data_IF_798104242043
#
_entry.id   IF_798104242043
#
_cell.length_a   1.000
_cell.length_b   1.000
_cell.length_c   1.000
_cell.angle_alpha   90.00
_cell.angle_beta   90.00
_cell.angle_gamma   90.00
#
_symmetry.space_group_name_H-M   'P 1'
#
loop_
_entity.id
_entity.type
_entity.pdbx_description
1 polymer ?
#
# COMPACT_ATOMS: atom_id res chain seq x y z
N UNK A 1 4.69 1.37 -13.20
CA UNK A 1 5.09 1.88 -11.88
C UNK A 1 5.57 2.78 -11.36
N UNK A 2 4.80 3.52 -10.49
CA UNK A 2 4.89 5.03 -10.21
C UNK A 2 6.47 5.23 -9.45
N UNK A 3 7.17 5.96 -9.85
CA UNK A 3 8.58 5.74 -9.22
C UNK A 3 8.00 5.98 -7.29
N UNK A 4 9.13 5.13 -6.42
CA UNK A 4 9.16 5.67 -5.36
C UNK A 4 8.70 6.62 -4.68
N UNK A 5 10.11 7.80 -5.30
CA UNK A 5 10.28 8.73 -4.53
C UNK A 5 9.26 9.79 -5.08
N UNK A 6 7.89 9.75 -5.60
CA UNK A 6 7.13 10.74 -6.69
C UNK A 6 6.30 11.13 -5.35
N UNK A 7 6.33 12.64 -5.50
CA UNK A 7 5.53 13.05 -4.26
C UNK A 7 4.11 13.67 -4.62
N UNK A 8 4.08 14.33 -5.95
CA UNK A 8 2.98 14.70 -6.42
C UNK A 8 2.86 16.20 -6.23
N UNK A 9 4.03 16.92 -6.33
CA UNK A 9 4.04 18.41 -5.73
C UNK A 9 3.47 18.47 -4.11
N UNK A 10 4.43 17.26 -3.48
CA UNK A 10 3.76 17.38 -2.13
C UNK A 10 2.84 16.65 -1.77
N UNK A 11 1.60 16.46 -2.38
CA UNK A 11 0.23 15.68 -1.90
C UNK A 11 0.61 14.32 -1.69
N UNK A 12 1.72 14.22 -1.89
CA UNK A 12 2.01 12.54 -0.97
C UNK A 12 3.15 12.51 -0.48
N UNK A 13 3.49 12.91 0.76
CA UNK A 13 4.96 12.94 1.39
C UNK A 13 4.53 11.55 2.73
N UNK A 14 4.38 10.64 2.36
CA UNK A 14 4.94 9.21 2.32
C UNK A 14 5.80 8.30 2.47
N UNK A 15 6.69 7.73 3.22
CA UNK A 15 7.83 7.27 3.46
C UNK A 15 7.10 5.84 2.80
N UNK A 16 7.99 5.73 1.45
CA UNK A 16 7.86 4.29 0.47
C UNK A 16 8.01 3.06 1.71
N UNK A 17 7.68 2.51 1.82
CA UNK A 17 7.64 0.96 2.59
C UNK A 17 7.63 -0.16 1.82
N UNK A 18 7.99 -1.28 1.60
CA UNK A 18 8.09 -2.42 0.58
C UNK A 18 7.79 -3.66 1.93
N UNK A 19 7.00 -4.52 1.45
CA UNK A 19 7.20 -6.20 1.16
C UNK A 19 7.16 -6.90 0.55
N UNK A 20 8.06 -7.89 0.58
CA UNK A 20 8.54 -8.47 -0.63
C UNK A 20 8.03 -10.20 0.02
N UNK A 21 7.34 -10.47 0.99
CA UNK A 21 6.51 -11.56 1.35
C UNK A 21 6.05 -12.23 -0.03
N UNK A 22 5.64 -11.68 -0.52
CA UNK A 22 4.66 -12.26 -1.77
C UNK A 22 5.43 -12.50 -3.06
N UNK A 23 7.04 -12.56 -2.91
CA UNK A 23 7.91 -12.86 -4.32
C UNK A 23 7.92 -11.42 -5.12
N UNK A 24 7.26 -10.07 -4.77
CA UNK A 24 7.32 -9.28 -5.85
C UNK A 24 7.82 -7.70 -4.60
N UNK A 25 7.86 -6.64 -4.64
CA UNK A 25 7.67 -5.39 -4.04
C UNK A 25 6.57 -4.58 -4.00
N UNK A 26 5.80 -4.91 -2.44
CA UNK A 26 4.26 -4.37 -2.99
C UNK A 26 4.72 -2.78 -1.79
N UNK A 27 4.66 -2.18 -2.19
CA UNK A 27 4.27 -0.92 -1.67
C UNK A 27 3.01 -0.74 -1.03
N UNK A 28 3.48 -0.14 0.47
CA UNK A 28 2.44 0.48 1.53
C UNK A 28 3.02 1.40 2.46
N UNK A 29 1.90 2.42 2.75
CA UNK A 29 2.03 3.51 3.64
C UNK A 29 1.99 2.95 4.81
N UNK A 30 2.62 3.16 6.08
CA UNK A 30 2.42 2.74 7.32
C UNK A 30 2.51 4.20 8.21
N UNK A 31 1.28 4.31 8.71
CA UNK A 31 1.88 5.65 10.04
C UNK A 31 1.20 5.90 11.32
N UNK A 32 1.55 5.98 11.94
CA UNK A 32 0.57 6.20 13.10
C UNK A 32 0.70 5.08 13.97
N UNK A 33 -0.11 5.35 15.39
CA UNK A 33 0.11 4.04 16.84
C UNK A 33 -1.40 3.84 16.78
N UNK A 34 -1.41 2.40 17.93
CA UNK A 34 -2.51 1.86 18.04
C UNK A 34 -3.54 0.97 17.24
N UNK A 35 -4.41 1.19 17.88
CA UNK A 35 -5.53 0.03 16.61
C UNK A 35 -5.23 0.46 14.89
N UNK A 36 -5.08 -0.69 14.37
CA UNK A 36 -5.29 -1.07 12.80
C UNK A 36 -5.96 -0.71 11.66
N UNK A 37 -6.05 0.47 10.96
CA UNK A 37 -7.00 0.79 10.23
C UNK A 37 -6.09 0.50 8.65
N UNK A 38 -6.49 -0.03 8.34
CA UNK A 38 -6.32 -0.89 6.26
C UNK A 38 -6.91 -0.17 5.83
N UNK A 39 -6.43 0.57 4.38
CA UNK A 39 -7.09 1.32 3.75
C UNK A 39 -6.37 0.89 2.07
N UNK A 40 -8.14 -0.08 1.36
CA UNK A 40 -7.91 -0.90 0.28
C UNK A 40 -8.67 0.00 -0.85
N UNK A 41 -7.31 0.15 -1.70
CA UNK A 41 -8.23 1.04 -3.24
C UNK A 41 -8.49 0.20 -3.72
N UNK A 42 -9.68 0.13 -4.94
CA UNK A 42 -10.14 -0.14 -5.82
C UNK A 42 -9.36 -0.29 -7.43
N UNK A 43 -9.67 -0.86 -8.88
CA UNK A 43 -9.26 -0.46 -9.77
C UNK A 43 -9.73 0.63 -10.07
N UNK A 44 -8.80 1.67 -11.62
CA UNK A 44 -7.65 1.46 -11.26
C UNK A 44 -6.92 2.37 -10.61
N UNK A 45 -7.49 2.53 -9.50
CA UNK A 45 -6.36 3.62 -8.36
C UNK A 45 -5.24 2.89 -7.93
N UNK A 46 -4.69 3.87 -6.75
CA UNK A 46 -3.98 3.28 -5.36
C UNK A 46 -3.52 3.87 -4.70
N UNK A 47 -3.04 3.67 -3.54
CA UNK A 47 -2.89 4.61 -2.49
C UNK A 47 -3.15 5.60 -2.03
N UNK A 48 -2.81 6.41 -3.25
CA UNK A 48 -2.89 7.95 -3.55
C UNK A 48 -4.39 8.45 -3.50
N UNK A 49 -5.41 7.29 -3.25
CA UNK A 49 -7.22 7.92 -3.38
C UNK A 49 -7.06 8.11 -1.70
N UNK A 50 -6.10 7.55 -0.56
CA UNK A 50 -6.52 7.76 0.65
C UNK A 50 -5.85 8.84 1.15
N UNK A 51 -5.15 9.77 0.14
CA UNK A 51 -4.14 10.94 0.68
C UNK A 51 -4.58 11.74 1.41
N UNK A 52 -6.04 12.75 1.36
CA UNK A 52 -6.48 13.35 2.75
C UNK A 52 -6.84 12.36 3.84
N UNK A 53 -6.64 11.29 3.75
CA UNK A 53 -7.43 10.75 4.86
C UNK A 53 -6.37 9.96 6.23
N UNK A 54 -4.90 9.83 5.44
CA UNK A 54 -4.11 9.39 6.41
C UNK A 54 -3.28 9.92 7.41
N UNK A 55 -3.34 11.42 7.28
CA UNK A 55 -2.65 12.11 8.32
C UNK A 55 -3.78 12.62 9.73
N UNK A 56 -5.28 12.29 8.82
CA UNK A 56 -6.61 12.34 9.84
C UNK A 56 -6.34 11.62 10.84
N UNK A 57 -6.12 9.94 9.84
CA UNK A 57 -6.04 8.98 10.80
C UNK A 57 -5.44 8.39 11.73
N UNK A 58 -4.10 8.95 11.26
CA UNK A 58 -2.87 8.56 11.80
C UNK A 58 -2.28 9.05 13.63
N UNK A 59 -3.45 10.57 13.41
CA UNK A 59 -3.49 10.52 14.96
C UNK A 59 -3.99 9.94 16.07
N UNK A 60 -4.81 8.96 15.31
CA UNK A 60 -5.54 8.33 16.62
C UNK A 60 -5.46 6.45 16.35
N UNK A 61 -4.85 5.89 15.09
CA UNK A 61 -4.77 4.85 14.89
C UNK A 61 -3.70 4.65 13.65
N UNK A 62 -3.31 3.27 13.46
CA UNK A 62 -2.05 2.72 12.68
C UNK A 62 -2.76 2.25 11.51
N UNK A 63 -1.98 3.55 10.59
CA UNK A 63 -2.50 3.51 9.23
C UNK A 63 -2.28 2.51 8.15
N UNK A 64 -2.07 1.62 7.72
CA UNK A 64 -1.84 0.75 6.91
C UNK A 64 -2.63 0.92 5.33
N UNK A 65 -1.44 1.54 4.67
CA UNK A 65 -2.36 2.01 3.41
C UNK A 65 -1.47 1.12 1.87
N UNK A 66 -2.10 -0.29 1.55
CA UNK A 66 -1.26 -1.11 0.54
C UNK A 66 -1.52 -0.40 -1.23
N UNK A 67 -0.91 -0.66 -2.15
CA UNK A 67 -0.97 -0.54 -2.98
C UNK A 67 -1.05 -2.47 -3.50
N UNK A 68 -1.83 -2.41 -4.49
CA UNK A 68 -2.00 -3.98 -4.84
C UNK A 68 -0.86 -4.23 -6.23
N UNK A 69 -0.65 -5.62 -6.47
CA UNK A 69 0.61 -5.14 -7.39
C UNK A 69 0.21 -5.03 -8.19
N UNK A 70 1.01 -4.41 -9.54
CA UNK A 70 0.67 -3.72 -10.26
C UNK A 70 0.03 -2.29 -10.38
N UNK A 71 0.43 -2.02 -9.17
CA UNK A 71 -0.56 -0.34 -9.12
C UNK A 71 0.10 0.27 -8.57
N UNK A 72 0.19 1.44 -8.10
CA UNK A 72 0.85 2.54 -7.62
C UNK A 72 2.44 2.47 -7.56
N UNK A 73 2.95 2.39 -6.62
CA UNK A 73 4.55 2.31 -6.12
C UNK A 73 4.44 0.46 -6.13
N UNK A 74 3.74 -0.25 -6.35
CA UNK A 74 4.22 -1.72 -6.36
C UNK A 74 4.48 -1.73 -7.58
N UNK A 75 5.58 -3.25 -6.97
CA UNK A 75 6.16 -3.71 -8.70
C UNK A 75 5.01 -4.60 -9.07
N UNK A 76 5.27 -4.31 -11.01
CA UNK A 76 4.39 -4.88 -11.57
C UNK A 76 4.70 -6.71 -12.34
N UNK A 77 5.14 -7.43 -11.26
CA UNK A 77 5.68 -8.48 -12.22
C UNK A 77 5.09 -8.97 -13.67
N UNK A 78 5.66 -9.83 -14.52
CA UNK A 78 4.75 -9.89 -15.47
C UNK A 78 3.97 -11.16 -15.95
N UNK A 79 4.85 -11.88 -15.14
CA UNK A 79 4.81 -13.77 -14.76
C UNK A 79 3.91 -14.03 -13.61
N UNK A 80 2.44 -13.20 -13.50
CA UNK A 80 1.73 -13.37 -11.94
C UNK A 80 -0.17 -13.09 -12.89
N UNK A 81 -0.65 -13.99 -11.71
CA UNK A 81 -2.30 -13.36 -12.00
C UNK A 81 -2.61 -12.58 -11.51
N UNK A 82 -3.67 -11.87 -11.94
CA UNK A 82 -3.92 -10.39 -11.65
C UNK A 82 -5.43 -10.81 -11.11
N UNK A 83 -5.66 -11.15 -10.37
CA UNK A 83 -6.99 -11.86 -9.99
C UNK A 83 -6.43 -11.27 -8.47
N UNK A 84 -8.38 -11.38 -7.87
CA UNK A 84 -8.71 -11.25 -6.82
C UNK A 84 -8.37 -12.16 -5.98
N UNK A 85 -8.45 -13.02 -5.64
CA UNK A 85 -7.60 -14.17 -4.98
C UNK A 85 -6.02 -13.94 -4.99
N UNK A 86 -5.21 -13.64 -5.88
CA UNK A 86 -3.95 -13.15 -6.01
C UNK A 86 -3.51 -11.75 -5.08
N UNK A 87 -4.54 -10.69 -5.22
CA UNK A 87 -4.39 -9.70 -4.12
C UNK A 87 -4.88 -9.91 -2.63
N UNK A 88 -6.06 -10.83 -2.29
CA UNK A 88 -6.03 -11.43 -1.30
C UNK A 88 -4.72 -11.94 -0.66
N UNK A 89 -4.44 -12.41 -1.25
CA UNK A 89 -3.68 -13.63 -0.55
C UNK A 89 -1.89 -13.06 -0.53
N UNK A 90 -1.73 -11.70 -1.55
CA UNK A 90 -1.05 -10.82 -1.02
C UNK A 90 -1.07 -9.99 0.14
N UNK A 91 -2.16 -9.20 0.51
CA UNK A 91 -2.53 -8.72 1.31
C UNK A 91 -2.30 -9.38 2.82
N UNK A 92 -2.81 -10.93 2.76
CA UNK A 92 -2.39 -11.81 3.90
C UNK A 92 -1.30 -11.41 4.59
N UNK A 93 -0.30 -11.75 3.36
CA UNK A 93 1.44 -11.86 3.65
C UNK A 93 1.58 -10.68 4.17
N UNK A 94 1.68 -9.32 3.69
CA UNK A 94 1.82 -8.39 4.03
C UNK A 94 1.72 -8.01 5.67
N UNK A 95 -0.10 -8.03 6.34
CA UNK A 95 -0.39 -7.69 6.98
C UNK A 95 -0.04 -8.98 7.93
N UNK A 96 0.26 -10.04 7.72
CA UNK A 96 1.12 -10.99 8.90
C UNK A 96 2.64 -10.49 8.79
N UNK A 97 3.28 -10.04 8.06
CA UNK A 97 4.76 -9.39 8.22
C UNK A 97 4.49 -8.10 8.98
N UNK A 98 3.51 -7.59 9.15
CA UNK A 98 3.71 -6.22 10.39
C UNK A 98 3.51 -6.27 11.38
N UNK A 99 3.06 -7.84 11.79
CA UNK A 99 2.79 -7.89 13.05
C UNK A 99 3.78 -8.44 14.25
#
# INVERSE_FOLDING_TARGET
MIPQNETFNGSWNYEPKFCTESGFRQHYVDEGEGEVVVCLHGEPTWGYLYRNMIDPLAEEFRVVVPDHMGFGKSETPQDRDYTLKSHTENLSRLIESLD
#
